data_IF_825611273363
#
_entry.id   IF_825611273363
#
_cell.length_a   1.000
_cell.length_b   1.000
_cell.length_c   1.000
_cell.angle_alpha   90.00
_cell.angle_beta   90.00
_cell.angle_gamma   90.00
#
_symmetry.space_group_name_H-M   'P 1'
#
loop_
_entity.id
_entity.type
_entity.pdbx_description
1 polymer ?
#
# COMPACT_ATOMS: atom_id res chain seq x y z
N UNK A 1 -0.30 -4.10 -10.58
CA UNK A 1 0.36 -4.29 -9.25
C UNK A 1 1.33 -4.97 -8.98
N UNK A 2 2.53 -4.96 -8.47
CA UNK A 2 3.39 -5.95 -8.03
C UNK A 2 4.06 -4.93 -6.64
N UNK A 3 4.16 -5.71 -5.18
CA UNK A 3 4.29 -5.61 -3.99
C UNK A 3 5.39 -6.24 -3.77
N UNK A 4 6.75 -5.40 -3.38
CA UNK A 4 8.00 -5.67 -3.22
C UNK A 4 7.96 -5.31 -1.72
N UNK A 5 9.16 -6.23 -0.55
CA UNK A 5 9.87 -5.73 -0.09
C UNK A 5 10.53 -4.28 -0.32
N UNK A 6 10.78 -3.45 0.91
CA UNK A 6 11.19 -2.42 1.03
C UNK A 6 11.90 -1.72 2.25
N UNK A 7 13.15 -2.53 2.26
CA UNK A 7 14.04 -2.46 4.03
C UNK A 7 13.18 -3.16 4.58
N UNK A 8 13.73 -3.49 5.94
CA UNK A 8 13.09 -4.20 7.37
C UNK A 8 11.74 -4.21 7.51
N UNK A 9 11.06 -3.27 7.59
CA UNK A 9 9.75 -2.73 7.60
C UNK A 9 9.14 -1.78 7.00
N UNK A 10 9.17 -2.06 5.66
CA UNK A 10 7.94 -1.86 4.56
C UNK A 10 7.97 -2.40 3.21
N UNK A 11 6.75 -2.26 2.44
CA UNK A 11 6.25 -2.79 1.19
C UNK A 11 6.55 -1.43 0.44
N UNK A 12 6.96 -1.79 -0.81
CA UNK A 12 7.15 -0.94 -2.02
C UNK A 12 5.80 -1.40 -2.61
N UNK A 13 4.67 -0.73 -3.29
CA UNK A 13 3.55 -0.95 -3.92
C UNK A 13 4.15 -0.30 -5.41
N UNK A 14 4.41 -0.80 -6.55
CA UNK A 14 4.57 -0.40 -7.80
C UNK A 14 3.14 -0.24 -8.71
N UNK A 15 2.31 0.75 -9.38
CA UNK A 15 1.58 0.59 -9.85
C UNK A 15 1.61 0.91 -11.34
N UNK A 16 0.77 1.18 -12.08
CA UNK A 16 1.00 0.88 -14.11
C UNK A 16 0.94 2.61 -14.21
N UNK A 17 0.30 3.67 -13.42
CA UNK A 17 0.40 4.68 -13.29
C UNK A 17 0.02 5.76 -12.23
N UNK A 18 -0.29 7.23 -12.12
CA UNK A 18 -0.69 7.99 -11.24
C UNK A 18 -2.12 7.91 -10.69
N UNK A 19 -2.96 7.63 -11.61
CA UNK A 19 -4.29 7.60 -11.58
C UNK A 19 -4.56 6.48 -10.34
N UNK A 20 -3.66 4.89 -10.65
CA UNK A 20 -4.56 4.01 -10.00
C UNK A 20 -3.39 4.25 -8.44
N UNK A 21 -2.46 5.09 -8.41
CA UNK A 21 -1.58 5.35 -7.61
C UNK A 21 -2.31 6.47 -6.54
N UNK A 22 -3.36 7.10 -7.32
CA UNK A 22 -4.47 7.91 -6.65
C UNK A 22 -5.47 7.07 -6.01
N UNK A 23 -6.19 6.16 -7.09
CA UNK A 23 -7.04 5.23 -6.23
C UNK A 23 -6.88 4.50 -5.09
N UNK A 24 -5.66 4.05 -5.36
CA UNK A 24 -5.28 3.05 -4.39
C UNK A 24 -4.80 3.76 -2.89
N UNK A 25 -4.43 4.81 -3.01
CA UNK A 25 -3.95 5.53 -1.81
C UNK A 25 -5.04 6.19 -0.93
N UNK A 26 -6.53 6.67 -1.68
CA UNK A 26 -7.12 7.32 -1.04
C UNK A 26 -8.61 5.54 -0.79
N UNK A 27 -8.07 4.65 -1.40
CA UNK A 27 -8.87 3.25 -0.80
C UNK A 27 -8.48 3.00 0.49
N UNK A 28 -6.94 2.92 0.65
CA UNK A 28 -6.01 2.34 1.97
C UNK A 28 -5.97 3.48 3.15
N UNK A 29 -6.39 4.87 2.46
CA UNK A 29 -6.78 5.76 3.65
C UNK A 29 -7.93 6.12 4.29
N UNK A 30 -8.96 5.77 3.28
CA UNK A 30 -10.38 5.41 3.86
C UNK A 30 -10.48 4.07 4.76
N UNK A 31 -9.35 3.08 4.46
CA UNK A 31 -10.02 2.18 5.58
C UNK A 31 -8.40 1.18 5.67
N UNK A 32 -7.67 1.71 6.30
CA UNK A 32 -5.97 1.43 6.69
C UNK A 32 -5.80 -0.40 6.90
N UNK A 33 -5.07 -0.79 6.11
CA UNK A 33 -4.72 -2.20 6.25
C UNK A 33 -4.32 -2.77 7.89
N UNK A 34 -4.62 -3.28 8.63
CA UNK A 34 -4.01 -3.84 9.92
C UNK A 34 -2.63 -3.92 9.37
N UNK A 35 -1.60 -3.15 10.74
CA UNK A 35 -0.75 -3.75 10.70
C UNK A 35 0.38 -2.06 9.59
N UNK A 36 -0.28 -1.60 9.22
CA UNK A 36 0.04 -0.33 8.75
C UNK A 36 0.40 1.04 9.32
N UNK A 37 1.41 1.54 9.67
CA UNK A 37 1.70 2.58 10.24
C UNK A 37 1.56 3.60 9.17
N UNK A 38 2.15 3.96 8.42
CA UNK A 38 1.72 4.96 7.47
C UNK A 38 1.83 4.13 5.94
N UNK A 39 1.36 5.56 5.11
CA UNK A 39 1.11 5.29 3.84
C UNK A 39 1.89 6.27 2.78
N UNK A 40 2.42 6.39 2.31
CA UNK A 40 3.46 7.51 1.68
C UNK A 40 3.82 7.66 -0.03
N UNK A 41 3.12 8.62 -0.49
CA UNK A 41 2.40 8.26 -1.95
C UNK A 41 4.25 9.11 -2.66
N UNK A 42 4.13 9.02 -3.65
CA UNK A 42 5.08 9.15 -4.50
C UNK A 42 4.54 9.34 -6.11
N UNK A 43 4.65 8.95 -7.19
CA UNK A 43 4.49 9.41 -8.80
C UNK A 43 3.93 7.96 -9.11
N UNK A 44 4.81 7.18 -8.80
CA UNK A 44 3.87 5.68 -9.31
C UNK A 44 4.12 4.46 -8.77
N UNK A 45 3.99 4.96 -7.06
CA UNK A 45 4.67 3.83 -6.13
C UNK A 45 3.51 4.03 -4.45
N UNK A 46 3.46 3.45 -3.55
CA UNK A 46 2.79 3.68 -2.51
C UNK A 46 4.08 2.87 -1.99
N UNK A 47 4.43 3.47 -0.55
CA UNK A 47 5.40 2.72 0.04
C UNK A 47 4.51 2.72 1.95
N UNK A 48 4.05 1.82 1.83
CA UNK A 48 3.92 1.16 3.32
C UNK A 48 4.22 0.77 4.42
N UNK A 49 4.67 1.47 4.99
CA UNK A 49 5.68 1.81 6.55
C UNK A 49 4.82 0.10 7.29
N UNK A 50 5.14 -0.42 8.23
CA UNK A 50 4.96 -1.65 8.73
C UNK A 50 4.48 -1.63 10.37
N UNK A 51 4.32 -1.42 11.25
CA UNK A 51 4.11 -1.92 12.43
C UNK A 51 5.28 -3.18 13.02
N UNK A 52 6.04 -2.90 14.37
CA UNK A 52 7.12 -3.64 14.64
C UNK A 52 6.61 -5.26 14.22
N UNK A 53 5.29 -5.68 14.87
CA UNK A 53 4.69 -6.85 14.80
C UNK A 53 3.90 -7.34 13.62
N UNK A 54 3.60 -6.41 12.54
CA UNK A 54 2.89 -6.54 11.23
C UNK A 54 3.75 -7.76 10.26
N UNK A 55 2.75 -8.63 9.53
CA UNK A 55 3.14 -9.23 9.07
C UNK A 55 2.91 -8.67 6.99
N UNK A 56 4.16 -8.50 6.80
CA UNK A 56 4.11 -8.11 5.69
C UNK A 56 3.43 -8.79 4.30
N UNK A 57 3.25 -10.45 4.51
CA UNK A 57 2.28 -11.39 3.60
C UNK A 57 0.28 -10.83 3.44
N UNK A 58 0.42 -10.75 5.14
CA UNK A 58 -0.74 -10.05 5.67
C UNK A 58 -1.05 -9.18 5.00
N UNK A 59 -0.43 -8.06 5.11
CA UNK A 59 -0.32 -6.94 4.71
C UNK A 59 -0.51 -6.78 2.84
N UNK A 60 0.39 -7.44 1.98
CA UNK A 60 0.79 -7.59 0.64
C UNK A 60 -0.81 -8.11 0.34
N UNK A 61 -1.53 -8.91 0.92
CA UNK A 61 -2.42 -9.78 0.71
C UNK A 61 -4.13 -8.70 0.80
N UNK A 62 -3.89 -8.15 1.94
CA UNK A 62 -4.87 -6.49 1.98
C UNK A 62 -5.06 -5.64 1.35
N UNK A 63 -4.05 -5.43 1.02
CA UNK A 63 -3.60 -4.22 -0.20
C UNK A 63 -3.72 -4.87 -1.75
N UNK A 64 -4.29 -6.08 -1.80
CA UNK A 64 -4.42 -6.82 -3.32
C UNK A 64 -6.12 -6.75 -3.15
N UNK A 65 -6.71 -6.82 -1.91
CA UNK A 65 -8.14 -6.88 -2.15
C UNK A 65 -8.68 -5.55 -2.05
N UNK A 66 -7.87 -4.34 -1.79
CA UNK A 66 -8.63 -3.53 -1.82
C UNK A 66 -9.46 -2.70 -3.29
N UNK A 67 -10.26 -2.53 -3.50
CA UNK A 67 -10.74 -1.77 -4.33
C UNK A 67 -10.33 -0.23 -4.71
N UNK A 68 -9.47 0.00 -5.66
CA UNK A 68 -8.91 1.66 -6.32
C UNK A 68 -10.85 2.16 -5.86
N UNK A 69 -10.44 3.18 -5.23
CA UNK A 69 -11.93 4.46 -5.51
C UNK A 69 -11.65 4.81 -7.09
N UNK A 70 -13.12 5.33 -7.40
CA UNK A 70 -12.98 5.92 -8.09
C UNK A 70 -12.63 7.23 -7.52
N UNK A 71 -11.83 7.91 -8.21
CA UNK A 71 -11.62 9.58 -7.91
C UNK A 71 -12.58 10.49 -8.04
#
# INVERSE_FOLDING_TARGET
>A
MRILPNGDRALLVELPGPEEMLGLYTALTAAPPLGVADVVPAARTLTLLLDPSADPARVAAAVRGARPGAA
#
